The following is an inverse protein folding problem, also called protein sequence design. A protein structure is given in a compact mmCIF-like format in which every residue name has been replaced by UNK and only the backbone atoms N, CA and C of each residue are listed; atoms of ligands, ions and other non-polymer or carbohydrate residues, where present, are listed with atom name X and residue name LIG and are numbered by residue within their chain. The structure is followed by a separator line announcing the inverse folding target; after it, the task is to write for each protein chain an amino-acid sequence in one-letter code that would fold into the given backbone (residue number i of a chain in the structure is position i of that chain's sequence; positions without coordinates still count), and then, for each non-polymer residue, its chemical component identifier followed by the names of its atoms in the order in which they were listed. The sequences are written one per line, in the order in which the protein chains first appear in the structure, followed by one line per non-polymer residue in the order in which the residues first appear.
data_IF_666824676606
#
_entry.id   IF_666824676606
#
_cell.length_a   1.000
_cell.length_b   1.000
_cell.length_c   1.000
_cell.angle_alpha   90.00
_cell.angle_beta   90.00
_cell.angle_gamma   90.00
#
_symmetry.space_group_name_H-M   'P 1'
#
loop_
_entity.id
_entity.type
_entity.pdbx_description
1 polymer ?
#
# COMPACT_ATOMS: atom_id res chain seq x y z
N UNK A 1 -16.18 6.94 -11.83
CA UNK A 1 -16.10 7.42 -10.42
C UNK A 1 -14.41 6.86 -9.99
N UNK A 2 -14.08 8.09 -9.19
CA UNK A 2 -12.68 7.98 -8.82
C UNK A 2 -12.37 6.94 -7.62
N UNK A 3 -11.26 6.35 -8.04
CA UNK A 3 -11.00 5.55 -6.32
C UNK A 3 -10.49 6.83 -5.77
N UNK A 4 -9.53 5.89 -4.64
CA UNK A 4 -9.16 6.01 -3.39
C UNK A 4 -7.94 6.48 -3.18
N UNK A 5 -6.97 7.48 -2.70
CA UNK A 5 -6.11 7.38 -2.38
C UNK A 5 -5.79 6.98 -0.84
N UNK A 6 -5.45 6.18 0.16
CA UNK A 6 -5.30 5.99 1.52
C UNK A 6 -3.90 6.04 2.24
N UNK A 7 -3.10 6.72 2.77
CA UNK A 7 -2.14 6.51 3.37
C UNK A 7 -1.70 5.92 4.45
N UNK A 8 -1.00 4.81 4.10
CA UNK A 8 -0.99 3.60 5.76
C UNK A 8 0.32 3.35 6.46
N UNK A 9 0.11 4.34 7.70
CA UNK A 9 1.40 4.30 8.45
C UNK A 9 1.59 2.83 9.11
N UNK A 10 2.71 2.19 8.62
CA UNK A 10 2.64 0.85 9.06
C UNK A 10 4.04 0.93 10.29
N UNK A 11 3.71 -0.09 11.46
CA UNK A 11 5.01 -0.06 12.58
C UNK A 11 5.69 -1.39 11.89
N UNK A 12 7.39 -0.46 11.64
CA UNK A 12 7.91 -1.35 11.36
C UNK A 12 8.21 -2.97 12.14
N UNK A 13 8.45 -4.14 11.46
CA UNK A 13 8.66 -5.21 12.32
C UNK A 13 7.84 -5.40 13.05
N UNK A 14 6.69 -5.05 13.32
CA UNK A 14 5.56 -5.62 14.55
C UNK A 14 4.07 -5.43 13.66
N UNK A 15 3.55 -6.76 13.20
CA UNK A 15 2.36 -6.69 12.62
C UNK A 15 1.50 -7.03 13.39
N UNK A 16 1.59 -7.67 15.03
CA UNK A 16 0.23 -7.37 16.01
C UNK A 16 0.53 -5.49 16.34
N UNK A 17 0.98 -4.88 15.36
CA UNK A 17 0.64 -3.17 16.07
C UNK A 17 -0.04 -3.17 14.92
N UNK A 18 -0.55 -3.73 13.81
CA UNK A 18 -1.06 -2.97 12.81
C UNK A 18 -2.90 -2.30 12.86
N UNK A 19 -3.36 -1.94 13.16
CA UNK A 19 -4.66 -1.80 13.18
C UNK A 19 -5.19 -2.56 12.35
N UNK A 20 -7.11 -2.51 12.76
CA UNK A 20 -7.88 -3.17 12.36
C UNK A 20 -8.25 -2.26 10.62
N UNK A 21 -8.26 -1.38 10.92
CA UNK A 21 -8.28 -0.15 9.86
C UNK A 21 -7.23 -0.04 8.82
N UNK A 22 -6.18 -0.25 9.26
CA UNK A 22 -4.89 -0.92 7.81
C UNK A 22 -5.20 -1.59 7.54
N UNK A 23 -5.82 -2.87 8.43
CA UNK A 23 -5.87 -4.11 7.63
C UNK A 23 -6.94 -4.20 6.82
N UNK A 24 -7.91 -3.41 7.17
CA UNK A 24 -9.25 -3.05 5.85
C UNK A 24 -8.88 -2.51 4.58
N UNK A 25 -8.26 -1.34 4.93
CA UNK A 25 -7.77 -0.29 3.80
C UNK A 25 -6.84 -1.41 3.15
N UNK A 26 -5.87 -2.41 3.75
CA UNK A 26 -5.24 -2.75 2.61
C UNK A 26 -5.97 -3.93 1.96
N UNK A 27 -7.35 -4.24 2.43
CA UNK A 27 -7.74 -5.35 1.83
C UNK A 27 -8.76 -4.76 0.38
N UNK A 28 -8.95 -3.91 0.63
CA UNK A 28 -10.22 -2.77 -0.12
C UNK A 28 -9.09 -1.81 -1.56
N UNK A 29 -7.31 -2.24 -1.21
CA UNK A 29 -6.71 -1.56 -2.36
C UNK A 29 -7.01 -2.39 -3.52
N UNK A 30 -7.09 -1.92 -4.59
CA UNK A 30 -6.05 -2.59 -5.60
C UNK A 30 -4.70 -2.67 -5.83
N UNK A 31 -4.21 -1.40 -5.42
CA UNK A 31 -2.87 -1.20 -5.60
C UNK A 31 -2.38 -1.03 -4.33
N UNK A 32 -1.39 -1.65 -4.09
CA UNK A 32 -0.27 -1.03 -2.58
C UNK A 32 1.37 -0.87 -3.30
N UNK A 33 1.42 0.77 -2.78
CA UNK A 33 2.43 1.36 -3.11
C UNK A 33 3.58 1.02 -2.01
N UNK A 34 4.49 0.69 -1.94
CA UNK A 34 5.52 0.99 -1.17
C UNK A 34 6.94 1.06 -1.47
N UNK A 35 7.86 1.22 -0.11
CA UNK A 35 9.35 1.29 -0.70
C UNK A 35 9.82 0.20 -0.75
N UNK A 36 9.78 -1.11 -0.21
CA UNK A 36 9.95 -2.26 0.06
C UNK A 36 9.23 -3.40 -0.68
N UNK A 37 8.81 -3.81 -1.93
CA UNK A 37 7.74 -4.62 -1.81
C UNK A 37 8.25 -5.81 -1.21
N UNK A 38 8.91 -6.57 -1.22
CA UNK A 38 9.47 -7.68 -0.43
C UNK A 38 8.80 -8.09 1.21
N UNK A 39 9.14 -6.58 1.53
CA UNK A 39 9.08 -5.94 3.43
C UNK A 39 7.24 -6.29 3.21
N UNK A 40 6.84 -5.04 2.45
CA UNK A 40 5.31 -5.13 2.30
C UNK A 40 4.41 -6.72 1.66
N UNK A 41 5.27 -7.51 1.09
CA UNK A 41 4.30 -8.85 0.85
C UNK A 41 4.57 -9.57 2.02
N UNK A 42 5.55 -10.10 2.86
CA UNK A 42 5.80 -10.33 4.34
C UNK A 42 4.76 -9.54 5.09
N UNK A 43 4.09 -8.70 5.20
CA UNK A 43 3.29 -7.97 5.76
C UNK A 43 1.70 -8.35 5.45
N UNK A 44 1.87 -8.78 4.07
CA UNK A 44 0.38 -9.11 4.10
C UNK A 44 0.18 -10.39 4.36
N UNK A 45 1.55 -11.01 4.35
CA UNK A 45 1.61 -12.56 4.51
C UNK A 45 0.84 -12.45 6.23
N UNK A 46 2.13 -12.16 6.58
CA UNK A 46 1.68 -11.97 8.50
C UNK A 46 0.01 -11.65 8.55
N UNK A 47 -0.52 -10.70 7.83
CA UNK A 47 -2.02 -10.32 8.28
C UNK A 47 -3.07 -10.93 7.31
N UNK A 48 -2.72 -12.39 6.69
CA UNK A 48 -3.52 -13.23 6.01
C UNK A 48 -4.51 -12.36 5.41
N UNK A 49 -3.91 -11.40 4.56
CA UNK A 49 -5.03 -10.74 3.48
C UNK A 49 -4.92 -11.10 2.05
N UNK A 50 -6.08 -11.35 1.71
CA UNK A 50 -6.36 -12.16 0.50
C UNK A 50 -7.70 -11.94 -0.23
N UNK A 51 -8.10 -11.52 -1.31
CA UNK A 51 -6.75 -11.13 -2.30
C UNK A 51 -5.60 -10.05 -1.93
N UNK A 52 -4.26 -10.71 -2.26
CA UNK A 52 -3.37 -9.73 -2.22
C UNK A 52 -3.50 -9.27 -3.28
N UNK A 53 -3.42 -7.64 -2.42
CA UNK A 53 -3.49 -6.16 -3.70
C UNK A 53 -1.88 -6.19 -4.59
N UNK A 54 -1.98 -5.77 -5.92
CA UNK A 54 -0.63 -5.90 -6.36
C UNK A 54 0.02 -4.97 -5.71
N UNK A 55 1.61 -4.98 -5.19
CA UNK A 55 2.47 -4.14 -5.13
C UNK A 55 3.50 -3.18 -5.83
N UNK A 56 3.30 -2.27 -5.83
CA UNK A 56 4.19 -1.32 -6.52
C UNK A 56 5.04 -0.56 -6.13
N UNK A 57 6.55 -0.86 -6.47
CA UNK A 57 7.53 -0.06 -5.96
C UNK A 57 7.62 1.42 -5.84
N UNK A 58 7.48 2.15 -5.16
CA UNK A 58 7.54 3.43 -4.66
C UNK A 58 8.14 4.29 -3.84
N UNK A 59 9.78 4.72 -4.52
CA UNK A 59 10.78 5.22 -3.37
C UNK A 59 11.31 6.22 -4.26
N UNK A 60 11.97 6.92 -3.70
CA UNK A 60 12.81 8.86 -4.17
C UNK A 60 13.29 8.16 -5.40
N UNK A 61 13.87 6.90 -5.86
CA UNK A 61 14.44 7.20 -7.13
C UNK A 61 13.07 6.91 -8.29
N UNK A 62 11.99 6.58 -8.02
CA UNK A 62 10.96 6.30 -8.87
C UNK A 62 9.68 7.11 -8.50
N UNK A 63 9.56 8.27 -7.53
CA UNK A 63 8.64 8.67 -7.09
C UNK A 63 7.81 9.63 -8.38
N UNK A 64 8.23 10.29 -9.20
CA UNK A 64 8.10 10.65 -10.48
C UNK A 64 7.08 10.19 -11.30
N UNK A 65 7.86 9.06 -11.68
CA UNK A 65 7.19 8.17 -12.42
C UNK A 65 5.81 7.40 -12.07
N UNK A 66 6.13 6.84 -11.03
CA UNK A 66 4.94 6.37 -9.78
C UNK A 66 4.05 6.87 -9.48
N UNK A 67 4.02 7.92 -9.43
CA UNK A 67 2.98 9.09 -8.95
C UNK A 67 1.98 9.24 -10.07
N UNK A 68 2.99 9.44 -11.56
CA UNK A 68 1.99 9.25 -12.57
C UNK A 68 0.99 7.79 -12.82
N UNK A 69 1.18 7.25 -12.57
CA UNK A 69 0.99 5.59 -13.19
C UNK A 69 -0.13 5.36 -12.14
N UNK A 70 -0.18 5.78 -10.37
CA UNK A 70 -1.14 5.84 -9.57
C UNK A 70 -1.99 6.59 -9.63
N UNK A 71 -1.84 8.21 -9.89
CA UNK A 71 -2.83 9.00 -9.97
C UNK A 71 -3.49 8.37 -11.39
N UNK A 72 -3.50 7.93 -12.92
CA UNK A 72 -4.29 7.38 -13.26
C UNK A 72 -4.93 6.25 -13.29
N UNK A 73 -4.34 5.27 -12.21
CA UNK A 73 -5.17 4.05 -11.55
C UNK A 73 -6.37 4.71 -10.84
N UNK A 74 -6.22 5.61 -9.83
CA UNK A 74 -7.07 6.19 -9.37
C UNK A 74 -8.05 6.87 -10.19
N UNK A 75 -7.79 7.91 -11.02
CA UNK A 75 -9.13 7.91 -12.30
C UNK A 75 -9.92 7.08 -12.96
N UNK A 76 -9.32 6.09 -12.95
CA UNK A 76 -9.82 5.20 -13.46
C UNK A 76 -10.88 4.23 -12.32
N UNK A 77 -10.80 4.66 -11.03
CA UNK A 77 -11.69 4.20 -10.12
C UNK A 77 -11.26 3.08 -9.23
N UNK A 78 -9.68 2.96 -9.28
CA UNK A 78 -9.03 1.90 -8.60
C UNK A 78 -8.59 2.58 -7.14
N UNK A 79 -8.66 1.35 -6.34
CA UNK A 79 -7.83 2.29 -4.67
C UNK A 79 -6.43 1.68 -4.71
N UNK A 80 -6.14 2.74 -4.40
CA UNK A 80 -4.22 2.86 -4.17
C UNK A 80 -3.90 3.24 -2.58
N UNK A 81 -3.70 1.57 -1.77
CA UNK A 81 -2.50 2.27 -0.51
C UNK A 81 -1.28 2.64 -0.70
N UNK A 82 -0.81 3.58 -0.01
CA UNK A 82 0.54 3.64 0.06
C UNK A 82 1.35 3.56 1.31
N UNK A 83 1.92 2.85 1.60
CA UNK A 83 2.23 1.81 2.87
C UNK A 83 3.59 2.72 3.14
N UNK A 84 3.78 3.57 4.49
CA UNK A 84 4.91 4.02 4.65
C UNK A 84 5.69 3.43 5.63
N UNK A 85 6.46 3.09 5.87
CA UNK A 85 7.64 2.17 6.26
C UNK A 85 8.94 3.32 7.23
N UNK A 86 8.41 4.50 7.05
CA UNK A 86 9.24 5.55 8.19
C UNK A 86 8.38 5.53 9.30
N UNK A 87 7.77 4.40 9.70
CA UNK A 87 7.58 4.69 11.48
C UNK A 87 8.35 5.30 11.99
N UNK A 88 8.49 5.82 12.14
CA UNK A 88 8.73 6.77 13.15
C UNK A 88 9.40 6.28 14.57
#
# INVERSE_FOLDING_TARGET
MAGTLAVCPTPIGNLDDASPRIRETLISADFVACEDTRRTGKLMEGLAIRPTPRLVSFHEGNESARSVELTQQIERGYNVALVSDAGM
#
